data_IF_748344556909
#
_entry.id   IF_748344556909
#
_cell.length_a   1.000
_cell.length_b   1.000
_cell.length_c   1.000
_cell.angle_alpha   90.00
_cell.angle_beta   90.00
_cell.angle_gamma   90.00
#
_symmetry.space_group_name_H-M   'P 1'
#
loop_
_entity.id
_entity.type
_entity.pdbx_description
1 polymer ?
#
# COMPACT_ATOMS: atom_id res chain seq x y z
N UNK A 1 -37.56 4.03 11.06
CA UNK A 1 -36.45 3.69 12.07
C UNK A 1 -35.76 2.90 11.10
N UNK A 2 -34.77 3.15 10.43
CA UNK A 2 -33.44 2.39 9.53
C UNK A 2 -32.12 3.19 9.26
N UNK A 3 -32.31 4.43 9.96
CA UNK A 3 -31.15 5.91 9.81
C UNK A 3 -30.06 5.77 10.58
N UNK A 4 -30.16 4.77 12.03
CA UNK A 4 -29.50 5.43 13.51
C UNK A 4 -27.93 4.03 13.32
N UNK A 5 -28.48 2.86 12.61
CA UNK A 5 -27.23 1.48 12.75
C UNK A 5 -26.22 1.83 12.48
N UNK A 6 -26.35 2.95 11.04
CA UNK A 6 -25.19 2.95 10.19
C UNK A 6 -23.97 4.12 10.78
N UNK A 7 -24.66 4.89 11.47
CA UNK A 7 -23.43 5.88 12.00
C UNK A 7 -22.94 5.12 13.43
N UNK A 8 -23.61 4.50 13.93
CA UNK A 8 -23.04 3.87 15.07
C UNK A 8 -21.30 2.82 14.42
N UNK A 9 -21.67 2.14 13.55
CA UNK A 9 -20.44 1.57 13.04
C UNK A 9 -19.32 2.59 12.83
N UNK A 10 -19.58 3.87 12.06
CA UNK A 10 -19.01 4.76 11.72
C UNK A 10 -18.09 5.52 12.89
N UNK A 11 -18.84 5.50 13.59
CA UNK A 11 -18.04 6.43 14.87
C UNK A 11 -17.32 5.45 15.74
N UNK A 12 -17.54 3.98 15.53
CA UNK A 12 -16.73 3.38 16.82
C UNK A 12 -15.68 3.01 16.06
N UNK A 13 -15.60 2.85 14.69
CA UNK A 13 -14.54 2.48 14.10
C UNK A 13 -13.99 3.75 13.62
N UNK A 14 -14.14 5.41 13.71
CA UNK A 14 -13.73 6.40 14.04
C UNK A 14 -12.76 7.15 15.16
N UNK A 15 -13.36 6.29 16.36
CA UNK A 15 -13.02 6.37 17.75
C UNK A 15 -11.96 5.38 17.81
N UNK A 16 -11.65 4.53 17.47
CA UNK A 16 -10.56 3.52 17.37
C UNK A 16 -9.34 3.80 16.04
N UNK A 17 -9.74 5.36 15.86
CA UNK A 17 -8.66 5.58 14.98
C UNK A 17 -8.27 6.76 15.24
N UNK A 18 -8.30 7.59 16.21
CA UNK A 18 -8.29 8.59 16.77
C UNK A 18 -6.78 8.53 17.87
N UNK A 19 -6.47 7.38 18.59
CA UNK A 19 -5.84 7.04 19.56
C UNK A 19 -4.37 6.76 18.85
N UNK A 20 -4.24 6.55 17.71
CA UNK A 20 -2.80 6.17 17.27
C UNK A 20 -1.91 6.74 17.11
N UNK A 21 -0.80 7.00 18.29
CA UNK A 21 0.36 8.20 18.54
C UNK A 21 1.34 7.70 17.16
N UNK A 22 1.52 8.13 16.37
CA UNK A 22 2.59 8.58 15.19
C UNK A 22 3.68 8.25 15.88
N UNK A 23 4.69 6.89 16.13
CA UNK A 23 5.59 6.54 17.07
C UNK A 23 6.99 6.59 15.71
N UNK A 24 7.87 7.12 15.82
CA UNK A 24 9.09 7.23 14.58
C UNK A 24 9.70 6.06 15.35
N UNK A 25 10.50 5.13 14.06
CA UNK A 25 11.49 4.02 14.74
C UNK A 25 12.09 3.70 15.74
N UNK A 26 11.54 2.15 15.49
CA UNK A 26 12.24 1.38 16.68
C UNK A 26 12.18 0.35 16.41
N UNK A 27 12.78 -0.80 17.09
CA UNK A 27 12.99 -2.16 16.46
C UNK A 27 11.95 -3.31 16.54
N UNK A 28 11.65 -3.60 15.65
CA UNK A 28 10.51 -4.64 15.76
C UNK A 28 10.82 -5.57 16.54
N UNK A 29 10.10 -5.07 18.14
CA UNK A 29 9.85 -5.60 19.29
C UNK A 29 8.92 -7.06 19.27
N UNK A 30 8.74 -8.19 20.28
CA UNK A 30 8.23 -9.06 19.67
C UNK A 30 6.33 -8.18 20.06
N UNK A 31 6.29 -7.03 20.65
CA UNK A 31 4.94 -6.39 21.05
C UNK A 31 4.53 -6.02 19.60
N UNK A 32 5.48 -5.28 18.50
CA UNK A 32 5.10 -4.74 17.77
C UNK A 32 4.49 -5.92 16.58
N UNK A 33 5.07 -7.08 16.09
CA UNK A 33 4.74 -7.93 15.64
C UNK A 33 3.74 -9.01 16.15
N UNK A 34 2.98 -8.77 17.60
CA UNK A 34 1.80 -9.13 18.18
C UNK A 34 0.52 -8.19 17.26
N UNK A 35 1.04 -6.95 17.64
CA UNK A 35 0.19 -5.95 16.99
C UNK A 35 -0.37 -5.83 15.22
N UNK A 36 0.59 -6.26 14.65
CA UNK A 36 0.35 -6.34 13.06
C UNK A 36 -0.53 -7.62 12.90
N UNK A 37 -0.25 -9.13 13.72
CA UNK A 37 -0.61 -10.22 13.52
C UNK A 37 -2.20 -9.92 13.97
N UNK A 38 -2.77 -8.96 14.96
CA UNK A 38 -3.74 -9.28 15.75
C UNK A 38 -4.52 -7.49 14.32
N UNK A 39 -3.79 -6.95 13.62
CA UNK A 39 -4.48 -6.12 12.55
C UNK A 39 -5.01 -7.16 11.33
N UNK A 40 -4.03 -7.77 10.77
CA UNK A 40 -4.26 -8.41 10.36
C UNK A 40 -5.06 -9.62 10.24
N UNK A 41 -5.45 -10.23 11.27
CA UNK A 41 -6.46 -11.18 11.84
C UNK A 41 -7.96 -10.37 12.13
N UNK A 42 -8.35 -9.39 11.96
CA UNK A 42 -9.40 -8.38 11.88
C UNK A 42 -9.60 -8.45 10.95
N UNK A 43 -8.37 -8.22 9.50
CA UNK A 43 -8.54 -8.12 8.27
C UNK A 43 -9.27 -8.97 7.87
N UNK A 44 -8.50 -10.52 8.13
CA UNK A 44 -8.84 -12.14 7.84
C UNK A 44 -10.28 -12.30 7.98
N UNK A 45 -10.74 -11.82 9.25
CA UNK A 45 -11.52 -12.17 10.02
C UNK A 45 -13.26 -11.35 9.36
N UNK A 46 -12.76 -9.92 8.89
CA UNK A 46 -13.66 -9.36 7.91
C UNK A 46 -14.22 -9.57 6.85
N UNK A 47 -12.64 -10.24 5.97
CA UNK A 47 -12.97 -10.58 4.41
C UNK A 47 -13.74 -11.81 4.68
N UNK A 48 -13.80 -12.98 5.87
CA UNK A 48 -13.86 -14.44 5.69
C UNK A 48 -15.85 -14.06 6.26
N UNK A 49 -15.99 -13.56 7.08
CA UNK A 49 -17.50 -12.94 7.81
C UNK A 49 -18.51 -12.57 6.01
N UNK A 50 -17.40 -11.76 5.61
CA UNK A 50 -18.53 -11.16 4.15
C UNK A 50 -18.58 -11.67 3.20
N UNK A 51 -17.25 -12.50 2.20
CA UNK A 51 -17.26 -13.27 1.45
C UNK A 51 -18.40 -14.25 0.96
N UNK A 52 -19.17 -15.17 1.80
CA UNK A 52 -20.41 -15.47 1.20
C UNK A 52 -21.46 -14.81 0.50
N UNK A 53 -21.55 -13.31 1.44
CA UNK A 53 -22.20 -12.23 0.85
C UNK A 53 -21.73 -11.18 -0.55
N UNK A 54 -20.52 -11.21 -0.42
CA UNK A 54 -19.95 -10.99 -1.13
C UNK A 54 -20.14 -11.50 -2.44
N UNK A 55 -19.99 -12.71 -2.70
CA UNK A 55 -20.16 -13.65 -3.86
C UNK A 55 -21.47 -14.39 -4.31
N UNK A 56 -22.67 -13.52 -3.45
CA UNK A 56 -23.97 -14.03 -3.44
C UNK A 56 -24.60 -12.96 -4.53
N UNK A 57 -25.97 -12.87 -5.12
CA UNK A 57 -26.57 -12.37 -6.31
C UNK A 57 -27.09 -11.28 -5.49
N UNK A 58 -27.34 -11.45 -4.27
CA UNK A 58 -27.48 -9.56 -3.21
C UNK A 58 -26.39 -9.40 -3.10
N UNK A 59 -25.19 -9.00 -3.33
CA UNK A 59 -23.73 -8.13 -3.35
C UNK A 59 -24.29 -7.50 -4.78
N UNK A 60 -24.72 -6.61 -4.53
CA UNK A 60 -24.55 -5.64 -6.11
C UNK A 60 -23.16 -4.36 -6.13
N UNK A 61 -23.17 -3.76 -7.32
CA UNK A 61 -21.65 -3.34 -7.24
C UNK A 61 -21.94 -2.15 -6.37
N UNK A 62 -22.64 -1.81 -5.41
CA UNK A 62 -22.23 -0.79 -4.79
C UNK A 62 -21.63 -1.30 -3.47
N UNK A 63 -22.50 -2.55 -3.57
CA UNK A 63 -22.11 -3.47 -1.59
C UNK A 63 -20.43 -3.78 -2.15
N UNK A 64 -20.24 -4.26 -3.14
CA UNK A 64 -18.95 -5.13 -3.44
C UNK A 64 -17.96 -3.54 -3.29
N UNK A 65 -18.25 -2.32 -3.95
CA UNK A 65 -17.09 -1.26 -3.72
C UNK A 65 -17.04 -1.09 -2.29
N UNK A 66 -18.14 -0.99 -1.33
CA UNK A 66 -17.76 -0.40 -0.26
C UNK A 66 -17.01 -1.66 0.79
N UNK A 67 -17.52 -2.89 0.54
CA UNK A 67 -16.80 -3.75 1.31
C UNK A 67 -15.34 -3.74 0.94
N UNK A 68 -14.80 -3.64 -0.46
CA UNK A 68 -13.47 -3.31 -0.90
C UNK A 68 -12.88 -2.03 -0.79
N UNK A 69 -13.46 -1.31 -0.71
CA UNK A 69 -13.33 0.07 -0.20
C UNK A 69 -12.53 0.24 1.58
N UNK A 70 -13.43 -0.86 2.54
CA UNK A 70 -13.36 -0.56 3.66
C UNK A 70 -11.87 -2.03 4.08
N UNK A 71 -11.82 -2.95 3.27
CA UNK A 71 -10.49 -4.14 3.29
C UNK A 71 -9.25 -3.17 3.07
N UNK A 72 -9.90 -2.60 1.67
CA UNK A 72 -8.18 -1.68 1.62
C UNK A 72 -7.84 -0.70 2.33
N UNK A 73 -8.93 -0.30 3.20
CA UNK A 73 -8.40 1.06 4.09
C UNK A 73 -8.01 0.10 5.05
N UNK A 74 -8.20 -0.86 5.44
CA UNK A 74 -7.70 -2.15 6.48
C UNK A 74 -6.06 -1.99 6.63
N UNK A 75 -6.22 -2.33 5.01
CA UNK A 75 -4.74 -2.88 4.55
C UNK A 75 -3.95 -2.04 4.94
N UNK A 76 -4.07 -0.99 4.67
CA UNK A 76 -3.55 0.39 4.70
C UNK A 76 -2.98 1.33 6.40
N UNK A 77 -4.01 0.36 7.39
CA UNK A 77 -3.22 0.50 8.40
C UNK A 77 -2.26 -0.16 9.20
N UNK A 78 -2.25 -1.17 8.17
CA UNK A 78 -0.70 -1.93 8.63
C UNK A 78 0.52 -1.25 8.55
N UNK A 79 1.25 -1.57 9.87
CA UNK A 79 2.83 -0.17 9.55
C UNK A 79 3.25 -0.73 8.24
N UNK A 80 3.93 0.77 7.71
CA UNK A 80 4.50 1.13 6.61
C UNK A 80 5.99 1.05 7.47
N UNK A 81 6.86 -0.40 7.28
CA UNK A 81 8.33 -0.21 7.12
C UNK A 81 9.07 -0.14 6.40
N UNK A 82 10.60 0.62 5.76
CA UNK A 82 11.21 0.62 5.06
C UNK A 82 11.44 -0.68 4.04
N UNK A 83 11.55 -2.21 4.81
CA UNK A 83 11.26 -2.98 4.42
C UNK A 83 10.65 -3.32 2.88
N UNK A 84 9.36 -2.60 3.44
CA UNK A 84 8.54 -2.54 2.16
C UNK A 84 8.71 -1.90 1.07
N UNK A 85 9.80 -0.99 0.94
CA UNK A 85 10.71 -0.40 -0.06
C UNK A 85 10.94 -1.36 -0.99
N UNK A 86 10.27 -1.16 -2.62
CA UNK A 86 10.94 -2.42 -3.44
C UNK A 86 12.80 -2.35 -3.38
N UNK A 87 12.84 -1.17 -3.69
CA UNK A 87 14.40 -0.63 -4.12
C UNK A 87 13.35 0.57 -5.17
N UNK A 88 13.23 0.05 -5.65
CA UNK A 88 12.81 0.83 -6.87
C UNK A 88 11.91 2.48 -6.18
N UNK A 89 12.62 2.96 -7.44
CA UNK A 89 12.30 4.62 -7.42
C UNK A 89 12.36 4.93 -8.95
N UNK A 90 11.13 6.00 -9.10
CA UNK A 90 11.43 6.80 -10.78
C UNK A 90 12.72 7.14 -11.26
N UNK A 91 12.45 7.44 -12.31
CA UNK A 91 13.43 8.72 -12.99
C UNK A 91 13.55 9.88 -12.43
N UNK A 92 12.79 10.27 -13.06
CA UNK A 92 12.18 11.38 -12.78
C UNK A 92 12.84 12.07 -11.65
N UNK A 93 12.19 11.52 -10.46
CA UNK A 93 12.50 11.58 -9.31
C UNK A 93 14.43 11.34 -8.80
N UNK A 94 14.88 10.63 -9.67
CA UNK A 94 16.44 10.67 -9.26
C UNK A 94 17.33 11.86 -9.86
N UNK A 95 16.35 12.33 -11.23
CA UNK A 95 16.66 13.22 -11.74
C UNK A 95 16.91 14.46 -10.51
N UNK A 96 15.32 14.78 -10.56
CA UNK A 96 15.28 15.90 -9.12
C UNK A 96 15.89 16.01 -8.08
N UNK A 97 16.19 14.86 -7.63
CA UNK A 97 17.10 14.65 -6.88
C UNK A 97 18.82 14.99 -7.11
N UNK A 98 19.23 14.89 -8.26
CA UNK A 98 20.77 15.37 -8.49
C UNK A 98 20.44 16.23 -8.61
N UNK A 99 19.46 16.97 -9.67
CA UNK A 99 19.79 18.41 -10.01
C UNK A 99 19.17 18.87 -8.74
N UNK A 100 19.13 19.28 -7.38
CA UNK A 100 18.68 19.92 -6.74
C UNK A 100 19.51 20.62 -5.95
N UNK A 101 19.93 22.06 -6.00
CA UNK A 101 20.53 22.08 -4.70
C UNK A 101 20.56 21.61 -3.26
N UNK A 102 19.43 21.35 -2.57
CA UNK A 102 18.81 20.91 -1.72
C UNK A 102 18.23 19.13 -1.88
N UNK A 103 18.50 18.46 -2.20
CA UNK A 103 18.08 16.65 -2.38
C UNK A 103 17.07 16.47 -0.93
N UNK A 104 17.54 16.81 -0.07
CA UNK A 104 16.70 16.42 1.14
C UNK A 104 15.50 17.19 1.33
N UNK A 105 15.21 18.07 0.92
CA UNK A 105 13.27 19.35 0.37
C UNK A 105 13.20 18.45 -0.74
N UNK A 106 13.42 17.60 -1.59
CA UNK A 106 12.57 16.77 -2.70
C UNK A 106 11.25 16.19 -1.86
N UNK A 107 10.64 16.06 -2.13
CA UNK A 107 8.94 15.25 -1.96
C UNK A 107 8.92 14.10 -2.71
N UNK A 108 9.55 13.10 -2.24
CA UNK A 108 9.14 11.86 -2.42
C UNK A 108 7.65 11.10 -1.96
N UNK A 109 7.08 10.52 -3.05
CA UNK A 109 5.40 10.11 -2.64
C UNK A 109 5.78 8.36 -2.70
N UNK A 110 5.43 8.16 -1.50
CA UNK A 110 5.56 6.43 -1.66
C UNK A 110 4.21 5.79 -2.56
N UNK A 111 4.56 5.18 -3.42
CA UNK A 111 3.63 4.43 -4.26
C UNK A 111 3.30 3.45 -3.92
N UNK A 112 2.24 2.85 -3.40
CA UNK A 112 2.17 1.43 -3.24
C UNK A 112 1.85 1.03 -4.87
N UNK A 113 2.78 0.07 -5.42
CA UNK A 113 2.13 -0.61 -6.52
C UNK A 113 1.05 -1.19 -7.07
N UNK A 114 0.96 -1.98 -5.82
CA UNK A 114 -0.45 -3.05 -5.83
C UNK A 114 -1.96 -1.75 -5.22
N UNK A 115 -2.38 -1.41 -5.90
CA UNK A 115 -4.01 -1.26 -5.69
C UNK A 115 -4.98 -1.67 -4.20
N UNK A 116 -5.04 -1.39 -3.40
CA UNK A 116 -6.03 -1.09 -2.58
C UNK A 116 -6.86 -1.69 -2.59
N UNK A 117 -7.60 -1.57 -3.45
CA UNK A 117 -9.28 -2.11 -3.69
C UNK A 117 -9.05 -3.30 -4.88
N UNK A 118 -7.88 -3.55 -5.28
CA UNK A 118 -7.54 -4.95 -5.82
C UNK A 118 -7.04 -5.93 -4.89
N UNK A 119 -6.34 -5.20 -4.12
CA UNK A 119 -5.78 -6.23 -3.11
C UNK A 119 -7.20 -6.86 -2.19
N UNK A 120 -8.14 -5.52 -1.91
CA UNK A 120 -9.29 -6.03 -1.52
C UNK A 120 -9.93 -7.27 -2.20
N UNK A 121 -10.27 -7.40 -3.70
CA UNK A 121 -10.96 -8.18 -4.30
C UNK A 121 -10.13 -9.42 -4.20
N UNK A 122 -8.88 -9.44 -4.27
CA UNK A 122 -7.82 -11.09 -4.27
C UNK A 122 -8.67 -11.40 -2.79
N UNK A 123 -8.27 -10.62 -1.65
CA UNK A 123 -8.68 -11.34 -0.49
C UNK A 123 -9.91 -12.08 -0.58
N UNK A 124 -11.02 -11.36 -1.14
CA UNK A 124 -12.26 -11.96 -1.49
C UNK A 124 -12.20 -13.28 -1.87
N UNK A 125 -11.17 -13.45 -2.85
CA UNK A 125 -11.39 -14.64 -4.04
C UNK A 125 -10.33 -15.71 -3.47
N UNK A 126 -9.58 -15.66 -2.10
CA UNK A 126 -8.89 -16.87 -1.41
C UNK A 126 -10.03 -17.62 -1.03
N UNK A 127 -9.69 -19.22 -1.27
CA UNK A 127 -10.23 -20.12 -0.43
C UNK A 127 -9.28 -20.14 1.09
N UNK A 128 -10.46 -19.42 2.03
CA UNK A 128 -9.68 -19.31 3.55
C UNK A 128 -9.95 -20.47 4.01
N UNK A 129 -10.07 -21.59 3.79
CA UNK A 129 -10.63 -22.71 4.21
C UNK A 129 -8.90 -23.64 4.13
N UNK A 130 -8.63 -23.09 2.81
CA UNK A 130 -6.59 -23.57 2.95
C UNK A 130 -5.68 -23.14 3.65
N UNK A 131 -6.29 -22.47 4.48
CA UNK A 131 -5.22 -21.72 5.20
C UNK A 131 -5.07 -21.97 7.09
N UNK A 132 -4.25 -22.75 7.62
CA UNK A 132 -3.98 -22.86 8.86
C UNK A 132 -4.28 -21.90 10.04
N UNK A 133 -3.32 -20.58 9.47
CA UNK A 133 -3.64 -19.07 10.16
C UNK A 133 -4.33 -17.95 9.14
N UNK A 134 -5.13 -17.53 9.10
CA UNK A 134 -5.90 -16.39 7.97
C UNK A 134 -5.28 -15.41 8.07
N UNK A 135 -4.33 -14.71 9.72
CA UNK A 135 -3.96 -13.33 9.70
C UNK A 135 -2.02 -13.69 9.34
N UNK A 136 -2.26 -14.91 9.61
CA UNK A 136 -0.55 -15.02 8.94
C UNK A 136 -0.44 -14.74 7.32
N UNK A 137 -1.79 -15.41 6.67
CA UNK A 137 -1.49 -15.37 5.29
C UNK A 137 -1.88 -13.75 4.82
N UNK A 138 -2.91 -13.20 5.34
CA UNK A 138 -2.88 -11.88 5.21
C UNK A 138 -1.55 -10.95 4.94
N UNK A 139 -0.64 -10.98 6.58
CA UNK A 139 0.69 -10.61 6.94
C UNK A 139 1.56 -10.95 6.00
N UNK A 140 1.99 -12.04 5.06
CA UNK A 140 2.64 -12.42 4.02
C UNK A 140 2.36 -11.82 3.08
N UNK A 141 0.78 -11.75 2.70
CA UNK A 141 0.44 -10.77 1.01
C UNK A 141 0.90 -9.35 1.67
N UNK A 142 0.71 -8.95 2.52
CA UNK A 142 1.05 -7.62 2.90
C UNK A 142 2.58 -7.21 2.38
N UNK A 143 3.42 -7.71 3.17
CA UNK A 143 4.78 -8.36 3.55
C UNK A 143 4.99 -8.49 2.01
N UNK A 144 4.45 -9.32 0.80
CA UNK A 144 5.34 -9.61 -0.17
C UNK A 144 4.79 -8.81 -1.33
N UNK A 145 3.07 -7.97 -0.94
CA UNK A 145 2.81 -7.87 -2.42
C UNK A 145 1.98 -6.01 -2.10
N UNK A 146 0.86 -6.58 -1.39
CA UNK A 146 0.14 -5.57 -0.77
C UNK A 146 0.14 -4.14 0.06
N UNK A 147 1.59 -4.20 0.97
CA UNK A 147 2.01 -3.32 1.71
C UNK A 147 3.69 -2.60 0.84
N UNK A 148 4.19 -3.34 -0.57
CA UNK A 148 5.03 -2.84 -0.95
C UNK A 148 4.80 -1.48 -2.00
N UNK A 149 5.88 -0.81 -2.00
CA UNK A 149 5.50 0.78 -2.57
C UNK A 149 7.26 1.11 -3.25
N UNK A 150 7.03 2.28 -4.23
CA UNK A 150 8.00 2.53 -4.99
C UNK A 150 8.18 3.85 -4.60
N UNK A 151 9.54 5.19 -4.23
CA UNK A 151 9.56 5.99 -4.73
C UNK A 151 9.58 6.75 -6.27
N UNK A 152 8.30 7.71 -5.84
CA UNK A 152 7.51 8.60 -6.88
C UNK A 152 7.86 10.09 -6.88
N UNK A 153 7.67 11.06 -7.83
CA UNK A 153 7.21 12.24 -7.81
C UNK A 153 5.58 12.22 -7.36
N UNK A 154 5.21 13.36 -6.90
CA UNK A 154 3.65 13.69 -6.48
C UNK A 154 2.75 13.39 -8.12
N UNK A 155 3.52 14.33 -8.75
CA UNK A 155 2.88 14.20 -10.09
C UNK A 155 2.88 13.20 -10.89
N UNK A 156 3.77 12.01 -10.82
CA UNK A 156 3.25 10.68 -11.20
C UNK A 156 2.89 10.14 -10.48
N UNK A 157 2.58 10.18 -9.36
CA UNK A 157 1.84 9.25 -8.46
C UNK A 157 0.27 9.89 -9.13
N UNK A 158 -0.25 11.04 -9.44
CA UNK A 158 -1.14 11.52 -9.72
C UNK A 158 -1.10 10.65 -11.01
N UNK A 159 -0.25 10.68 -11.66
CA UNK A 159 -0.79 10.01 -13.38
C UNK A 159 -1.12 8.83 -12.70
N UNK A 160 -0.83 8.02 -12.20
CA UNK A 160 -0.37 6.31 -11.79
C UNK A 160 -1.87 5.78 -11.28
N UNK A 161 -2.61 6.92 -10.59
CA UNK A 161 -4.42 6.61 -10.06
C UNK A 161 -5.13 6.17 -11.26
N UNK A 162 -5.36 6.87 -12.42
CA UNK A 162 -5.80 5.68 -13.43
C UNK A 162 -5.76 4.84 -13.45
N UNK A 163 -4.74 4.68 -13.83
CA UNK A 163 -4.30 3.13 -14.41
C UNK A 163 -4.19 1.94 -13.33
N UNK A 164 -4.33 2.48 -11.75
CA UNK A 164 -4.49 1.78 -10.69
C UNK A 164 -5.80 1.05 -10.09
N UNK A 165 -7.21 1.38 -10.63
CA UNK A 165 -8.35 1.48 -10.50
C UNK A 165 -8.63 -0.16 -10.99
N UNK A 166 -9.27 -0.58 -10.61
CA UNK A 166 -9.34 -2.10 -10.26
C UNK A 166 -10.20 -2.84 -11.33
N UNK A 167 -10.68 -1.34 -12.55
CA UNK A 167 -11.43 -2.18 -13.51
C UNK A 167 -10.19 -2.14 -14.77
N UNK A 168 -9.35 -1.31 -14.64
CA UNK A 168 -7.97 -1.42 -15.77
C UNK A 168 -6.57 -1.47 -15.22
N UNK A 169 -6.32 -2.04 -14.09
CA UNK A 169 -5.19 -2.57 -13.53
C UNK A 169 -4.69 -3.83 -13.88
N UNK A 170 -4.12 -4.19 -14.50
CA UNK A 170 -3.52 -5.45 -15.32
C UNK A 170 -2.48 -6.14 -13.93
N UNK A 171 -1.21 -5.26 -13.94
CA UNK A 171 0.12 -5.34 -12.91
C UNK A 171 0.42 -4.02 -13.16
N UNK A 172 1.40 -4.04 -11.87
CA UNK A 172 2.03 -3.09 -11.42
C UNK A 172 3.31 -2.39 -12.20
N UNK A 173 3.92 -3.40 -13.33
CA UNK A 173 4.44 -2.62 -14.66
C UNK A 173 4.10 -2.50 -15.37
N UNK A 174 2.70 -2.98 -15.98
CA UNK A 174 1.47 -2.12 -16.46
C UNK A 174 1.34 -0.53 -16.19
N UNK A 175 1.07 -0.81 -14.85
CA UNK A 175 0.23 0.70 -14.63
C UNK A 175 1.37 1.42 -15.06
N UNK A 176 2.95 1.88 -14.40
CA UNK A 176 4.34 2.10 -14.74
C UNK A 176 4.48 2.81 -15.69
N UNK A 177 4.18 1.40 -17.18
CA UNK A 177 4.35 1.79 -18.30
C UNK A 177 3.54 2.65 -18.96
N UNK A 178 1.97 2.50 -18.72
CA UNK A 178 1.01 3.23 -18.88
C UNK A 178 1.03 4.74 -18.56
N UNK A 179 1.62 4.91 -17.43
CA UNK A 179 1.79 6.15 -16.98
C UNK A 179 3.21 6.98 -17.73
N UNK A 180 3.59 6.29 -18.09
CA UNK A 180 5.00 7.01 -18.80
C UNK A 180 6.33 6.72 -17.20
N UNK A 181 6.33 6.26 -16.77
CA UNK A 181 7.01 5.99 -15.58
C UNK A 181 8.29 5.11 -15.16
N UNK A 182 9.09 5.09 -15.48
CA UNK A 182 10.48 4.51 -15.48
C UNK A 182 10.92 4.21 -14.54
N UNK A 183 11.52 3.00 -13.44
CA UNK A 183 12.22 3.05 -13.00
C UNK A 183 12.99 2.09 -12.33
N UNK A 184 14.10 2.59 -11.57
CA UNK A 184 14.97 1.96 -11.09
C UNK A 184 15.11 1.70 -10.17
N UNK A 185 16.12 0.48 -9.81
CA UNK A 185 16.83 -0.22 -8.61
C UNK A 185 17.94 0.41 -8.11
N UNK A 186 17.61 0.85 -6.94
CA UNK A 186 18.74 1.47 -6.03
C UNK A 186 18.51 0.49 -4.79
N UNK A 187 19.85 0.77 -3.80
CA UNK A 187 20.05 0.65 -2.53
C UNK A 187 19.57 1.95 -1.65
N UNK A 188 19.03 1.15 -0.23
CA UNK A 188 18.50 2.66 0.23
C UNK A 188 19.95 3.31 1.11
N UNK A 189 21.43 2.36 1.06
CA UNK A 189 22.66 3.42 0.53
C UNK A 189 23.05 4.22 -0.41
N UNK A 190 22.13 3.93 -1.57
CA UNK A 190 23.03 4.53 -2.48
C UNK A 190 21.41 5.92 -2.64
N UNK A 191 20.05 5.70 -1.95
CA UNK A 191 19.57 7.26 -1.58
C UNK A 191 19.46 8.10 -0.47
N UNK A 192 20.71 7.42 0.27
CA UNK A 192 21.04 8.38 1.47
C UNK A 192 22.39 9.42 1.06
N UNK A 193 23.03 8.63 0.19
CA UNK A 193 24.35 9.41 -0.26
C UNK A 193 23.48 10.30 -1.37
N UNK A 194 22.94 10.20 -2.37
CA UNK A 194 22.15 10.79 -3.33
C UNK A 194 21.43 12.33 -2.31
N UNK A 195 20.65 11.82 -1.41
CA UNK A 195 20.02 13.05 -1.19
C UNK A 195 21.17 13.90 -0.01
N UNK A 196 22.24 13.00 0.44
CA UNK A 196 22.95 13.89 1.00
C UNK A 196 24.13 14.77 0.24
N UNK A 197 24.37 14.54 -1.37
CA UNK A 197 24.47 15.58 -2.40
C UNK A 197 25.44 14.97 -3.30
N UNK A 198 25.68 13.58 -2.97
CA UNK A 198 26.26 12.82 -3.82
C UNK A 198 25.93 12.66 -5.00
N UNK A 199 26.78 13.10 -5.95
CA UNK A 199 26.89 13.32 -7.28
C UNK A 199 28.07 12.13 -8.03
N UNK A 200 28.38 11.27 -7.79
CA UNK A 200 28.95 10.20 -8.04
C UNK A 200 28.67 9.42 -8.51
N UNK A 201 27.10 9.24 -8.13
CA UNK A 201 26.04 8.38 -8.28
C UNK A 201 25.16 8.69 -9.65
N UNK A 202 25.32 9.62 -10.31
CA UNK A 202 24.79 10.61 -11.74
C UNK A 202 24.70 8.91 -12.77
N UNK A 203 25.62 8.26 -12.66
CA UNK A 203 25.44 6.59 -13.44
C UNK A 203 24.34 5.79 -13.63
N UNK A 204 23.54 5.80 -12.21
CA UNK A 204 22.46 5.70 -12.22
C UNK A 204 21.09 6.10 -12.88
N UNK A 205 21.28 6.77 -13.91
CA UNK A 205 20.57 7.96 -14.50
C UNK A 205 20.80 7.72 -15.76
N UNK A 206 21.90 7.57 -16.51
CA UNK A 206 23.06 8.24 -17.92
C UNK A 206 22.74 6.77 -18.93
N UNK A 207 21.50 5.87 -18.36
CA UNK A 207 21.77 4.52 -19.31
C UNK A 207 20.35 4.84 -19.59
N UNK A 208 19.51 5.76 -20.02
CA UNK A 208 18.42 5.93 -20.08
C UNK A 208 18.73 6.88 -21.17
#
# INVERSE_FOLDING_TARGET
>A
MKRHISLIYFLVFYRLLSKGNFCLMGDFNKDSKNKILDKSEVIARTVISHQSFYFSNKCNKNHKQILETMVGAAIWYLPQSKELWTGDISIDALKELFESDNPKKIKLTKDHHFPRKVAAEELFKLDWSTFSSPAEEVLKRYKNIYGRFNFVLPEENKRLVKFQKGSVFTSPEDAYKKAGIYLRNITEEHLKQIKNGDHNLIELISNY
#
